data_IF_647938942225
#
_entry.id   IF_647938942225
#
_cell.length_a   1.000
_cell.length_b   1.000
_cell.length_c   1.000
_cell.angle_alpha   90.00
_cell.angle_beta   90.00
_cell.angle_gamma   90.00
#
_symmetry.space_group_name_H-M   'P 1'
#
loop_
_entity.id
_entity.type
_entity.pdbx_description
1 polymer ?
#
# COMPACT_ATOMS: atom_id res chain seq x y z
N UNK A 1 -3.68 42.45 4.16
CA UNK A 1 -1.84 42.30 4.52
C UNK A 1 -1.91 41.05 3.88
N UNK A 2 -0.29 40.90 3.31
CA UNK A 2 -0.55 40.28 2.31
C UNK A 2 0.00 38.47 3.44
N UNK A 3 -0.28 37.90 2.90
CA UNK A 3 -0.15 36.70 3.75
C UNK A 3 1.73 36.17 3.91
N UNK A 4 2.20 36.41 2.73
CA UNK A 4 3.72 36.12 2.66
C UNK A 4 4.40 37.07 3.72
N UNK A 5 4.27 38.15 4.09
CA UNK A 5 4.64 38.95 5.28
C UNK A 5 4.33 38.25 6.78
N UNK A 6 3.08 37.84 6.72
CA UNK A 6 2.58 37.16 8.31
C UNK A 6 3.41 35.98 8.25
N UNK A 7 3.76 35.08 7.42
CA UNK A 7 4.81 34.41 7.51
C UNK A 7 6.31 34.79 7.63
N UNK A 8 6.81 35.56 7.29
CA UNK A 8 7.89 35.87 7.51
C UNK A 8 8.32 36.67 8.76
N UNK A 9 6.94 37.06 9.21
CA UNK A 9 7.13 37.89 10.68
C UNK A 9 6.46 36.68 11.25
N UNK A 10 6.56 35.44 11.80
CA UNK A 10 6.14 34.43 12.71
C UNK A 10 7.51 34.16 13.24
N UNK A 11 7.36 34.44 14.76
CA UNK A 11 8.46 34.30 15.86
C UNK A 11 8.82 32.61 15.89
N UNK A 12 10.62 32.66 15.96
CA UNK A 12 11.51 32.09 15.35
C UNK A 12 11.27 30.51 16.09
N UNK A 13 10.83 30.25 17.12
CA UNK A 13 10.23 29.27 17.37
C UNK A 13 9.55 28.40 17.48
N UNK A 14 8.30 29.17 17.42
CA UNK A 14 7.04 28.58 16.22
C UNK A 14 6.96 28.10 15.49
N UNK A 15 8.11 28.71 14.22
CA UNK A 15 8.64 28.27 13.00
C UNK A 15 9.03 27.16 12.52
N UNK A 16 10.07 26.76 13.88
CA UNK A 16 10.93 25.60 14.00
C UNK A 16 9.97 24.21 14.60
N UNK A 17 8.82 24.52 15.71
CA UNK A 17 7.89 23.88 15.79
C UNK A 17 6.88 23.18 15.12
N UNK A 18 6.31 24.27 14.45
CA UNK A 18 5.38 24.07 12.98
C UNK A 18 6.37 23.13 11.69
N UNK A 19 7.72 23.50 11.66
CA UNK A 19 7.97 22.48 10.60
C UNK A 19 8.06 21.55 11.05
N UNK A 20 8.74 21.13 12.24
CA UNK A 20 9.11 19.72 13.14
C UNK A 20 7.58 18.81 12.70
N UNK A 21 6.52 19.58 13.37
CA UNK A 21 5.13 19.03 13.49
C UNK A 21 4.48 18.43 11.94
N UNK A 22 5.00 19.45 10.82
CA UNK A 22 4.65 19.76 9.56
C UNK A 22 5.14 18.12 9.22
N UNK A 23 6.53 17.93 9.33
CA UNK A 23 7.16 16.76 9.19
C UNK A 23 7.18 15.65 9.97
N UNK A 24 6.77 15.64 11.13
CA UNK A 24 6.28 14.20 11.71
C UNK A 24 4.72 13.34 11.30
N UNK A 25 4.11 14.69 11.13
CA UNK A 25 2.70 14.34 10.31
C UNK A 25 2.69 13.46 9.40
N UNK A 26 3.60 14.40 8.68
CA UNK A 26 4.23 13.91 7.12
C UNK A 26 4.48 12.42 6.43
N UNK A 27 5.40 11.99 7.92
CA UNK A 27 5.87 10.98 7.85
C UNK A 27 4.54 9.69 8.71
N UNK A 28 4.44 9.85 9.59
CA UNK A 28 3.13 9.23 9.97
C UNK A 28 2.22 8.93 9.04
N UNK A 29 1.51 10.04 8.31
CA UNK A 29 0.97 9.70 7.79
C UNK A 29 1.15 8.63 6.22
N UNK A 30 2.14 9.39 5.86
CA UNK A 30 2.96 7.88 4.98
C UNK A 30 2.92 6.57 5.23
N UNK A 31 3.32 6.41 6.53
CA UNK A 31 3.13 4.66 6.70
C UNK A 31 2.33 4.24 7.39
N UNK A 32 1.07 5.25 7.51
CA UNK A 32 -0.27 4.89 8.03
C UNK A 32 -1.34 4.66 6.76
N UNK A 33 -1.11 5.28 6.02
CA UNK A 33 -1.47 5.43 4.22
C UNK A 33 -1.19 3.93 3.78
N UNK A 34 0.05 3.63 3.98
CA UNK A 34 0.82 2.58 3.06
C UNK A 34 0.33 1.06 4.39
N UNK A 35 0.11 1.19 5.67
CA UNK A 35 -0.36 -0.14 6.44
C UNK A 35 -1.52 -0.24 6.28
N UNK A 36 -2.89 1.11 6.29
CA UNK A 36 -4.42 0.80 5.87
C UNK A 36 -4.18 0.46 4.70
N UNK A 37 -3.38 0.77 3.14
CA UNK A 37 -3.67 0.20 1.96
C UNK A 37 -3.36 -1.25 1.97
N UNK A 38 -2.63 -1.93 2.85
CA UNK A 38 -2.08 -3.34 3.01
C UNK A 38 -3.03 -4.19 3.41
N UNK A 39 -3.58 -3.65 4.60
CA UNK A 39 -4.65 -3.79 5.86
C UNK A 39 -5.72 -4.14 4.76
N UNK A 40 -6.37 -3.26 4.34
CA UNK A 40 -7.56 -3.43 3.49
C UNK A 40 -7.93 -4.20 1.87
N UNK A 41 -6.54 -4.22 1.54
CA UNK A 41 -6.03 -5.12 0.74
C UNK A 41 -5.99 -6.84 0.74
N UNK A 42 -5.77 -7.26 2.09
CA UNK A 42 -5.28 -8.28 2.51
C UNK A 42 -6.64 -8.60 3.15
N UNK A 43 -7.80 -8.26 3.49
CA UNK A 43 -8.96 -8.04 4.22
C UNK A 43 -9.91 -8.45 3.03
N UNK A 44 -9.56 -7.44 1.58
CA UNK A 44 -10.58 -7.72 0.57
C UNK A 44 -10.04 -9.53 -0.05
N UNK A 45 -9.12 -9.43 -0.05
CA UNK A 45 -8.24 -11.05 -0.56
C UNK A 45 -9.23 -12.15 0.60
N UNK A 46 -8.92 -12.07 1.31
CA UNK A 46 -9.53 -13.33 3.17
C UNK A 46 -10.86 -13.09 2.43
N UNK A 47 -11.67 -11.90 2.56
CA UNK A 47 -13.21 -12.12 1.95
C UNK A 47 -13.36 -12.28 0.64
N UNK A 48 -13.17 -12.16 -0.29
CA UNK A 48 -13.12 -13.01 -1.27
C UNK A 48 -12.63 -14.46 -1.46
N UNK A 49 -11.38 -14.80 -0.87
CA UNK A 49 -11.41 -16.70 -0.79
C UNK A 49 -12.39 -17.15 0.69
N UNK A 50 -13.49 -16.49 1.45
CA UNK A 50 -13.61 -17.05 2.62
C UNK A 50 -14.62 -18.31 2.08
N UNK A 51 -14.40 -19.17 2.95
CA UNK A 51 -15.12 -20.44 2.66
C UNK A 51 -14.59 -21.01 0.79
N UNK A 52 -13.16 -20.65 0.64
CA UNK A 52 -12.74 -21.64 -0.53
C UNK A 52 -11.03 -22.13 0.60
N UNK A 53 -10.93 -23.09 -0.22
CA UNK A 53 -9.76 -24.28 0.45
C UNK A 53 -9.09 -23.78 -0.93
N UNK A 54 -8.00 -23.30 -0.83
CA UNK A 54 -6.71 -24.00 -1.53
C UNK A 54 -6.24 -25.12 -1.78
N UNK A 55 -6.37 -26.12 -2.88
CA UNK A 55 -5.23 -27.16 -2.57
C UNK A 55 -3.81 -26.60 -3.24
N UNK A 56 -2.52 -26.89 -3.23
CA UNK A 56 -1.49 -26.30 -4.01
C UNK A 56 -1.25 -27.64 -4.50
N UNK A 57 -1.56 -28.35 -4.43
CA UNK A 57 -0.83 -29.81 -4.74
C UNK A 57 -1.33 -30.01 -6.47
N UNK A 58 -2.68 -29.55 -6.84
CA UNK A 58 -3.37 -29.72 -7.46
C UNK A 58 -4.14 -28.43 -8.60
N UNK A 59 -3.54 -27.65 -7.79
CA UNK A 59 -3.43 -26.05 -8.13
C UNK A 59 -4.82 -25.41 -8.42
N UNK A 60 -5.80 -25.70 -7.49
CA UNK A 60 -6.63 -25.39 -7.21
C UNK A 60 -8.10 -25.12 -6.44
N UNK A 61 -9.11 -24.37 -6.43
CA UNK A 61 -9.68 -24.66 -5.18
C UNK A 61 -11.10 -24.81 -5.09
N UNK A 62 -11.43 -25.16 -3.22
CA UNK A 62 -12.56 -25.57 -3.45
C UNK A 62 -13.47 -24.82 -2.57
N UNK A 63 -15.01 -24.93 -3.47
CA UNK A 63 -15.96 -24.10 -2.42
C UNK A 63 -16.62 -24.97 -1.49
N UNK A 64 -17.03 -24.05 -0.66
CA UNK A 64 -17.89 -24.48 0.59
C UNK A 64 -18.54 -26.14 0.31
N UNK A 65 -19.33 -26.25 -0.91
CA UNK A 65 -20.28 -27.22 -1.60
C UNK A 65 -19.12 -28.30 -2.21
N UNK A 66 -17.80 -28.02 -1.94
CA UNK A 66 -17.15 -29.35 -2.79
C UNK A 66 -16.63 -29.19 -4.08
N UNK A 67 -17.13 -28.45 -4.79
CA UNK A 67 -16.63 -28.25 -5.94
C UNK A 67 -15.79 -27.66 -6.73
N UNK A 68 -14.80 -28.22 -7.64
CA UNK A 68 -13.17 -27.62 -7.91
C UNK A 68 -13.21 -26.01 -9.19
N UNK A 69 -12.32 -25.47 -8.69
CA UNK A 69 -11.84 -24.46 -9.06
C UNK A 69 -11.16 -23.98 -9.56
N UNK A 70 -10.72 -24.99 -10.95
CA UNK A 70 -9.67 -24.90 -12.17
C UNK A 70 -8.98 -23.10 -12.49
N UNK A 71 -7.65 -23.49 -12.33
CA UNK A 71 -7.02 -22.64 -12.79
C UNK A 71 -7.96 -22.02 -14.51
N UNK A 72 -8.39 -20.71 -14.29
CA UNK A 72 -9.20 -20.29 -16.15
C UNK A 72 -8.23 -20.13 -16.91
N UNK A 73 -7.52 -19.08 -16.54
CA UNK A 73 -6.72 -17.73 -17.06
C UNK A 73 -5.50 -17.33 -16.41
N UNK A 74 -4.66 -17.17 -17.17
CA UNK A 74 -3.53 -16.30 -16.12
C UNK A 74 -3.44 -14.69 -16.89
N UNK A 75 -3.76 -13.57 -16.27
CA UNK A 75 -3.93 -12.13 -17.31
C UNK A 75 -2.19 -11.54 -16.85
N UNK A 76 -1.72 -11.88 -17.90
CA UNK A 76 0.10 -11.49 -17.68
C UNK A 76 -0.03 -9.79 -17.12
N UNK A 77 -0.71 -8.68 -17.61
CA UNK A 77 -0.94 -7.61 -17.60
C UNK A 77 -0.97 -7.20 -16.40
N UNK A 78 -1.82 -7.92 -15.58
CA UNK A 78 -2.48 -7.89 -13.85
C UNK A 78 -1.79 -8.49 -12.70
N UNK A 79 -0.64 -9.77 -13.70
CA UNK A 79 -0.27 -10.91 -12.80
C UNK A 79 -0.99 -11.27 -11.91
N UNK A 80 -2.48 -12.17 -12.28
CA UNK A 80 -3.63 -12.19 -11.71
C UNK A 80 -3.92 -13.75 -12.06
N UNK A 81 -3.89 -14.74 -11.50
CA UNK A 81 -4.55 -16.09 -11.94
C UNK A 81 -6.06 -16.11 -11.48
N UNK A 82 -7.01 -16.37 -12.10
CA UNK A 82 -8.29 -16.21 -12.16
C UNK A 82 -8.87 -17.68 -12.26
N UNK A 83 -9.19 -18.47 -10.95
CA UNK A 83 -9.84 -19.62 -11.03
C UNK A 83 -11.28 -19.80 -10.85
N UNK A 84 -12.07 -20.66 -11.52
CA UNK A 84 -13.57 -20.30 -12.03
C UNK A 84 -14.02 -22.18 -11.61
N UNK A 85 -15.07 -22.09 -11.11
CA UNK A 85 -16.22 -23.14 -11.10
C UNK A 85 -16.32 -23.41 -12.16
N UNK A 86 -16.89 -24.42 -12.70
CA UNK A 86 -18.16 -25.31 -13.23
C UNK A 86 -19.24 -24.45 -13.34
N UNK A 87 -19.58 -24.14 -14.38
CA UNK A 87 -20.91 -23.12 -14.63
C UNK A 87 -22.40 -23.58 -14.29
N UNK A 88 -22.39 -24.95 -15.12
CA UNK A 88 -23.48 -25.97 -14.38
C UNK A 88 -23.84 -26.20 -12.87
N UNK A 89 -22.69 -26.58 -12.41
CA UNK A 89 -22.87 -26.76 -10.92
C UNK A 89 -22.70 -25.33 -10.12
N UNK A 90 -22.20 -24.02 -10.65
CA UNK A 90 -22.94 -23.10 -9.60
C UNK A 90 -23.79 -22.63 -10.28
N UNK A 91 -24.65 -22.91 -11.31
CA UNK A 91 -26.16 -22.57 -11.70
C UNK A 91 -27.01 -23.10 -11.10
N UNK A 92 -26.66 -25.07 -10.47
CA UNK A 92 -27.36 -25.99 -9.82
C UNK A 92 -27.12 -25.60 -8.50
N UNK A 93 -26.29 -25.01 -8.05
CA UNK A 93 -26.09 -25.26 -6.63
C UNK A 93 -27.18 -24.32 -5.59
N UNK A 94 -27.40 -24.61 -4.43
CA UNK A 94 -28.35 -23.83 -3.84
C UNK A 94 -28.09 -22.81 -3.09
N UNK A 95 -26.72 -22.62 -2.97
CA UNK A 95 -26.31 -21.40 -2.60
C UNK A 95 -25.71 -19.97 -3.69
N UNK A 96 -26.24 -20.47 -4.86
CA UNK A 96 -25.92 -19.10 -5.81
C UNK A 96 -26.25 -18.13 -5.18
N UNK A 97 -27.73 -17.78 -5.23
CA UNK A 97 -27.66 -16.47 -5.03
C UNK A 97 -26.83 -15.95 -3.77
N UNK A 98 -26.20 -16.45 -2.83
CA UNK A 98 -25.74 -15.56 -2.12
C UNK A 98 -23.79 -15.57 -2.25
N UNK A 99 -23.59 -16.44 -3.38
CA UNK A 99 -22.69 -16.96 -3.43
C UNK A 99 -22.19 -16.58 -4.39
N UNK A 100 -22.54 -16.12 -5.83
CA UNK A 100 -22.23 -14.92 -7.22
C UNK A 100 -23.58 -14.82 -7.99
N UNK A 101 -23.82 -13.48 -8.33
CA UNK A 101 -24.51 -13.25 -9.02
C UNK A 101 -24.42 -13.62 -10.94
N UNK A 102 -23.11 -14.19 -10.76
CA UNK A 102 -22.71 -14.61 -12.39
C UNK A 102 -23.23 -15.88 -12.83
N UNK A 103 -23.96 -16.12 -14.21
CA UNK A 103 -24.26 -17.19 -14.42
C UNK A 103 -22.64 -18.25 -15.28
N UNK A 104 -21.81 -17.66 -15.21
CA UNK A 104 -20.57 -18.07 -15.57
C UNK A 104 -20.35 -19.10 -14.72
N UNK A 105 -20.65 -18.54 -13.23
CA UNK A 105 -20.11 -19.47 -12.40
C UNK A 105 -18.81 -18.16 -11.44
N UNK A 106 -18.55 -19.07 -9.98
CA UNK A 106 -17.73 -18.36 -9.59
C UNK A 106 -16.18 -17.98 -9.87
N UNK A 107 -15.78 -16.70 -9.83
CA UNK A 107 -14.30 -16.39 -9.89
C UNK A 107 -13.58 -16.13 -8.70
N UNK A 108 -12.35 -16.66 -8.60
CA UNK A 108 -11.10 -16.39 -7.64
C UNK A 108 -10.16 -15.44 -8.23
N UNK A 109 -9.83 -14.85 -7.68
CA UNK A 109 -8.09 -13.55 -8.28
C UNK A 109 -7.77 -13.96 -7.06
N UNK A 110 -6.47 -14.65 -7.67
CA UNK A 110 -4.78 -14.89 -7.07
C UNK A 110 -4.06 -13.71 -7.58
N UNK A 111 -3.47 -13.19 -6.66
CA UNK A 111 -2.26 -12.17 -7.24
C UNK A 111 -1.01 -13.50 -7.25
N UNK A 112 -0.29 -13.10 -8.08
CA UNK A 112 1.13 -14.09 -8.45
C UNK A 112 2.13 -12.99 -8.34
N UNK A 113 2.11 -11.94 -7.22
CA UNK A 113 3.13 -11.06 -6.80
C UNK A 113 2.97 -10.79 -5.57
N UNK A 114 4.02 -10.43 -4.58
CA UNK A 114 4.58 -9.72 -3.93
C UNK A 114 2.99 -8.40 -3.56
N UNK A 115 2.85 -8.27 -2.39
CA UNK A 115 1.81 -6.92 -2.58
C UNK A 115 2.90 -5.78 -3.07
N UNK A 116 4.24 -5.59 -2.99
CA UNK A 116 4.96 -4.57 -3.56
C UNK A 116 5.02 -4.33 -4.68
N UNK A 117 4.51 -5.24 -5.22
CA UNK A 117 4.85 -5.62 -6.80
C UNK A 117 3.13 -4.83 -7.86
N UNK A 118 2.12 -5.48 -6.47
CA UNK A 118 0.82 -4.90 -7.27
C UNK A 118 0.68 -3.75 -7.65
N UNK A 119 0.00 -3.08 -8.10
CA UNK A 119 -0.27 -1.72 -8.66
C UNK A 119 -0.59 -1.13 -7.76
N UNK A 120 -1.62 -1.85 -6.98
CA UNK A 120 -1.66 -0.79 -5.78
C UNK A 120 -0.79 -0.77 -4.71
N UNK A 121 -0.05 -1.75 -4.33
CA UNK A 121 1.21 -1.47 -3.36
C UNK A 121 2.19 -0.48 -3.93
N UNK A 122 2.26 -0.33 -5.60
CA UNK A 122 3.39 1.05 -6.27
C UNK A 122 2.67 2.04 -6.08
N UNK A 123 1.41 1.87 -6.18
CA UNK A 123 0.81 3.42 -5.60
C UNK A 123 0.80 4.15 -4.70
N UNK A 124 0.67 3.24 -3.70
CA UNK A 124 1.06 3.64 -2.43
C UNK A 124 1.43 4.06 -1.98
N UNK A 125 3.37 3.38 -2.52
CA UNK A 125 4.58 3.35 -2.45
C UNK A 125 5.10 4.55 -2.99
N UNK A 126 4.47 4.61 -4.26
CA UNK A 126 4.93 6.22 -4.99
C UNK A 126 4.35 7.32 -4.17
N UNK A 127 3.26 7.04 -3.73
CA UNK A 127 2.25 8.45 -3.01
C UNK A 127 2.99 8.77 -1.57
N UNK A 128 3.59 7.74 -0.99
CA UNK A 128 4.87 7.73 0.05
C UNK A 128 5.78 8.63 -0.11
N UNK A 129 6.46 7.96 -1.01
CA UNK A 129 7.46 8.97 -1.61
C UNK A 129 7.53 10.49 -1.38
N UNK A 130 6.38 10.84 -2.44
CA UNK A 130 5.96 12.13 -3.04
C UNK A 130 5.45 12.95 -1.35
N UNK A 131 5.08 11.90 -0.43
CA UNK A 131 4.82 12.51 1.03
C UNK A 131 6.20 13.07 1.46
N UNK A 132 7.01 12.08 1.60
CA UNK A 132 7.94 11.88 2.51
C UNK A 132 9.21 12.79 1.95
N UNK A 133 8.91 13.03 0.54
CA UNK A 133 9.74 14.00 -0.29
C UNK A 133 9.47 15.46 -0.01
N UNK A 134 8.06 16.09 0.22
CA UNK A 134 7.53 17.49 0.29
C UNK A 134 8.59 17.21 2.11
N UNK A 135 7.90 16.27 3.01
CA UNK A 135 9.02 16.75 4.46
C UNK A 135 10.31 16.63 4.15
N UNK A 136 11.04 16.35 3.18
CA UNK A 136 12.68 16.68 3.15
C UNK A 136 12.78 18.54 2.61
N UNK A 137 12.00 18.73 1.46
CA UNK A 137 11.90 20.67 1.30
C UNK A 137 11.55 20.85 2.47
N UNK A 138 10.93 20.94 3.29
CA UNK A 138 10.59 21.66 4.72
C UNK A 138 11.73 21.56 5.21
N UNK A 139 12.26 20.53 5.53
CA UNK A 139 13.59 20.27 6.73
C UNK A 139 14.55 20.84 5.54
N UNK A 140 15.00 21.22 4.68
CA UNK A 140 16.15 21.86 3.92
C UNK A 140 15.89 23.10 4.10
N UNK A 141 14.33 23.66 3.79
CA UNK A 141 13.99 25.44 3.85
C UNK A 141 14.11 25.63 5.15
N UNK A 142 14.21 24.97 6.14
CA UNK A 142 13.96 24.76 7.73
C UNK A 142 15.39 25.30 7.66
N UNK A 143 16.58 24.29 7.61
CA UNK A 143 17.91 24.51 7.75
C UNK A 143 18.38 25.57 7.20
N UNK A 144 18.28 26.15 5.90
CA UNK A 144 19.20 27.21 4.92
C UNK A 144 18.09 28.38 6.12
N UNK A 145 17.19 28.76 6.31
CA UNK A 145 16.89 30.01 7.45
C UNK A 145 17.57 29.41 8.97
N UNK A 146 17.62 28.64 9.43
CA UNK A 146 17.90 28.31 10.83
C UNK A 146 19.48 28.02 10.68
N UNK A 147 20.11 28.36 9.88
CA UNK A 147 21.40 27.72 10.13
C UNK A 147 22.26 28.78 11.28
N UNK A 148 23.22 27.73 11.88
CA UNK A 148 23.85 28.65 13.27
C UNK A 148 22.79 28.99 14.53
N UNK A 149 21.59 29.04 14.73
CA UNK A 149 20.66 28.91 15.56
C UNK A 149 20.39 27.93 16.39
N UNK A 150 19.79 28.04 18.11
CA UNK A 150 19.26 26.88 18.61
C UNK A 150 17.91 26.25 17.84
N UNK A 151 18.43 25.01 17.81
CA UNK A 151 17.02 23.94 17.09
C UNK A 151 17.46 23.92 15.66
N UNK A 152 18.76 23.68 15.28
CA UNK A 152 18.83 23.69 14.17
C UNK A 152 19.08 21.82 13.88
N UNK A 153 19.33 21.43 15.01
CA UNK A 153 20.25 20.10 15.34
C UNK A 153 18.47 19.19 14.98
N UNK A 154 17.20 19.45 15.82
CA UNK A 154 15.99 19.19 15.19
C UNK A 154 15.86 18.79 13.97
N UNK A 155 16.24 19.98 13.23
CA UNK A 155 15.81 19.82 11.42
C UNK A 155 17.03 18.78 11.06
N UNK A 156 18.47 19.10 11.56
CA UNK A 156 18.84 17.76 10.88
C UNK A 156 18.39 15.91 11.26
N UNK A 157 18.08 16.52 12.66
CA UNK A 157 16.92 14.91 13.25
C UNK A 157 15.92 14.57 11.98
N UNK A 158 15.20 15.38 11.41
CA UNK A 158 14.01 15.69 10.67
C UNK A 158 14.54 15.18 9.83
N UNK A 159 15.39 15.68 8.73
CA UNK A 159 15.86 15.33 7.68
C UNK A 159 16.39 14.29 7.30
N UNK A 160 17.54 13.67 8.39
CA UNK A 160 17.48 12.37 8.47
C UNK A 160 16.78 11.27 8.92
N UNK A 161 16.01 11.28 9.61
CA UNK A 161 14.24 10.58 9.61
C UNK A 161 14.05 10.15 8.47
N UNK A 162 13.41 11.26 7.24
CA UNK A 162 12.84 11.55 5.97
C UNK A 162 14.01 10.64 5.24
N UNK A 163 15.40 11.13 5.23
CA UNK A 163 16.06 10.31 4.12
C UNK A 163 16.21 8.99 4.12
N UNK A 164 15.97 8.56 5.64
CA UNK A 164 15.97 6.98 5.84
C UNK A 164 14.63 6.41 6.08
N UNK A 165 13.50 7.12 6.02
CA UNK A 165 12.26 6.37 5.57
C UNK A 165 12.70 6.44 3.98
N UNK A 166 13.15 7.45 3.15
CA UNK A 166 13.31 6.95 1.44
C UNK A 166 13.97 6.03 1.21
N UNK A 167 15.22 5.52 1.76
CA UNK A 167 16.26 4.56 1.75
C UNK A 167 15.36 3.16 2.47
N UNK A 168 14.48 3.07 3.34
CA UNK A 168 13.84 2.00 3.44
C UNK A 168 13.13 1.95 2.53
N UNK A 169 12.24 2.45 2.05
CA UNK A 169 11.47 2.48 0.98
C UNK A 169 12.13 1.91 -0.60
N UNK A 170 13.38 2.43 -0.43
CA UNK A 170 13.73 1.89 -1.88
C UNK A 170 14.58 0.30 -1.71
N UNK A 171 15.10 0.44 -0.37
CA UNK A 171 15.53 -0.55 -0.40
C UNK A 171 14.65 -2.42 -0.26
N UNK A 172 13.29 -1.90 0.31
CA UNK A 172 11.92 -2.63 0.17
C UNK A 172 11.53 -3.09 -1.44
N UNK A 173 11.88 -1.85 -2.16
CA UNK A 173 11.84 -2.17 -3.73
C UNK A 173 12.86 -2.88 -4.49
N UNK A 174 14.32 -2.99 -4.04
CA UNK A 174 15.55 -3.89 -4.11
C UNK A 174 15.55 -4.95 -4.14
N UNK A 175 15.09 -5.24 -2.91
CA UNK A 175 15.47 -6.66 -2.39
C UNK A 175 14.19 -7.24 -3.42
N UNK A 176 14.29 -8.11 -4.34
CA UNK A 176 13.74 -8.68 -5.58
C UNK A 176 12.74 -9.67 -4.72
N UNK A 177 12.23 -10.28 -5.71
CA UNK A 177 10.75 -11.37 -4.97
C UNK A 177 11.95 -12.58 -4.44
N UNK A 178 11.18 -12.82 -3.48
CA UNK A 178 12.01 -14.06 -2.75
C UNK A 178 11.05 -15.21 -3.30
N UNK A 179 11.66 -15.56 -3.96
CA UNK A 179 11.33 -17.20 -4.52
C UNK A 179 11.29 -18.17 -3.19
N UNK A 180 10.06 -17.84 -3.06
CA UNK A 180 9.36 -18.94 -1.97
C UNK A 180 8.82 -20.18 -2.49
N UNK A 181 9.65 -20.93 -2.65
CA UNK A 181 10.01 -22.50 -3.38
C UNK A 181 8.68 -22.70 -2.70
#
# INVERSE_FOLDING_TARGET
>A
MDPVSLLLSLPAELELWLILGYVVVVLGGARLAEMLAQVHFERARRYAERGFAYDADADHYHCPQGERLALHVVEPKSRLAVYRAPASSCNSCPLKASCTPHDEGRHLYRSLVAWAETDIGRFHRRLSLLMVGIGVIFSLGGLARWMGQPGTGLLLLALAASLASIARDLRAAWAGPQEHE
#
